data_IF_444256043882
#
_entry.id   IF_444256043882
#
_cell.length_a   1.000
_cell.length_b   1.000
_cell.length_c   1.000
_cell.angle_alpha   90.00
_cell.angle_beta   90.00
_cell.angle_gamma   90.00
#
_symmetry.space_group_name_H-M   'P 1'
#
loop_
_entity.id
_entity.type
_entity.pdbx_description
1 polymer ?
#
# COMPACT_ATOMS: atom_id res chain seq x y z
N UNK A 1 4.57 21.89 -1.43
CA UNK A 1 4.33 20.46 -2.00
C UNK A 1 5.23 19.31 -1.66
N UNK A 2 6.60 19.46 -1.54
CA UNK A 2 7.16 18.15 -0.74
C UNK A 2 7.04 17.98 0.74
N UNK A 3 6.36 19.15 1.50
CA UNK A 3 5.74 18.43 2.97
C UNK A 3 4.77 18.35 2.90
N UNK A 4 3.87 18.17 1.76
CA UNK A 4 2.44 17.11 1.94
C UNK A 4 2.90 16.13 1.64
N UNK A 5 3.37 15.55 -0.08
CA UNK A 5 4.02 14.28 0.15
C UNK A 5 5.03 13.73 0.89
N UNK A 6 5.63 13.92 1.90
CA UNK A 6 6.24 13.51 3.29
C UNK A 6 5.31 12.95 3.84
N UNK A 7 4.12 14.10 4.23
CA UNK A 7 3.40 13.32 5.15
C UNK A 7 2.29 12.40 4.51
N UNK A 8 2.20 12.95 3.58
CA UNK A 8 1.36 11.90 2.75
C UNK A 8 1.78 9.75 2.71
N UNK A 9 3.33 10.44 2.59
CA UNK A 9 3.82 9.16 3.13
C UNK A 9 4.10 8.72 4.09
N UNK A 10 4.93 9.48 4.77
CA UNK A 10 4.59 8.48 7.10
C UNK A 10 2.94 8.36 6.49
N UNK A 11 2.17 8.82 6.34
CA UNK A 11 0.88 8.38 6.50
C UNK A 11 0.56 7.41 6.04
N UNK A 12 0.55 6.77 5.00
CA UNK A 12 0.98 5.73 4.04
C UNK A 12 1.11 4.79 5.06
N UNK A 13 2.71 4.84 5.15
CA UNK A 13 3.47 4.04 5.58
C UNK A 13 2.62 3.57 6.97
N UNK A 14 2.32 4.66 7.78
CA UNK A 14 1.70 4.47 8.98
C UNK A 14 0.52 3.51 9.70
N UNK A 15 0.23 3.32 8.16
CA UNK A 15 -1.24 2.70 7.90
C UNK A 15 -1.06 1.04 7.69
N UNK A 16 -0.28 0.99 6.79
CA UNK A 16 0.59 -0.32 6.59
C UNK A 16 1.17 -0.86 7.52
N UNK A 17 2.25 -0.08 8.12
CA UNK A 17 2.79 -0.92 9.51
C UNK A 17 1.82 -1.11 10.50
N UNK A 18 0.78 -0.26 10.89
CA UNK A 18 -0.08 -0.72 11.81
C UNK A 18 -1.48 -1.85 11.45
N UNK A 19 -1.72 -1.74 9.84
CA UNK A 19 -2.02 -2.87 9.93
C UNK A 19 -1.61 -4.18 9.59
N UNK A 20 0.02 -3.97 9.45
CA UNK A 20 0.63 -5.49 9.81
C UNK A 20 1.40 -5.93 11.01
N UNK A 21 1.08 -4.86 11.88
CA UNK A 21 1.52 -5.00 13.23
C UNK A 21 0.08 -5.63 13.65
N UNK A 22 -1.10 -5.08 13.51
CA UNK A 22 -2.33 -6.19 14.06
C UNK A 22 -2.81 -7.53 13.64
N UNK A 23 -1.88 -7.73 12.42
CA UNK A 23 -1.97 -8.68 11.99
C UNK A 23 -0.92 -9.79 12.44
N UNK A 24 0.00 -9.36 13.04
CA UNK A 24 1.63 -10.18 13.18
C UNK A 24 1.27 -10.69 14.90
N UNK A 25 0.79 -9.43 15.39
CA UNK A 25 1.00 -9.70 16.96
C UNK A 25 -0.59 -9.90 17.81
N UNK A 26 -1.82 -9.27 17.32
CA UNK A 26 -2.88 -9.32 17.78
C UNK A 26 -3.67 -10.27 16.90
N UNK A 27 -4.43 -10.06 15.77
CA UNK A 27 -5.05 -11.43 15.26
C UNK A 27 -4.42 -11.62 13.77
N UNK A 28 -3.99 -12.67 13.83
CA UNK A 28 -3.65 -13.34 11.84
C UNK A 28 -5.04 -13.26 11.15
N UNK A 29 -6.56 -13.41 11.89
CA UNK A 29 -7.16 -13.12 10.78
C UNK A 29 -7.62 -11.71 10.12
N UNK A 30 -6.67 -10.85 10.76
CA UNK A 30 -6.90 -9.90 10.65
C UNK A 30 -6.92 -9.34 9.02
N UNK A 31 -8.33 -8.38 8.54
CA UNK A 31 -7.98 -8.30 6.96
C UNK A 31 -8.35 -9.45 6.15
N UNK A 32 -8.90 -10.96 6.91
CA UNK A 32 -9.48 -11.37 6.30
C UNK A 32 -10.10 -11.74 5.53
N UNK A 33 -11.51 -10.54 5.59
CA UNK A 33 -12.85 -10.24 4.98
C UNK A 33 -12.73 -9.62 3.35
N UNK A 34 -11.41 -8.61 4.04
CA UNK A 34 -10.37 -8.04 2.45
C UNK A 34 -9.95 -8.56 1.50
N UNK A 35 -9.18 -10.33 1.95
CA UNK A 35 -8.39 -11.00 1.84
C UNK A 35 -9.27 -12.01 0.73
N UNK A 36 -10.82 -12.30 1.35
CA UNK A 36 -11.40 -13.22 0.62
C UNK A 36 -12.35 -12.66 -0.57
N UNK A 37 -12.49 -11.34 -0.80
CA UNK A 37 -13.09 -10.54 -1.63
C UNK A 37 -11.94 -10.40 -3.26
N UNK A 38 -10.57 -10.30 -2.44
CA UNK A 38 -9.48 -9.96 -3.20
C UNK A 38 -9.11 -11.17 -3.71
N UNK A 39 -9.26 -12.13 -3.05
CA UNK A 39 -8.38 -14.24 -3.31
C UNK A 39 -9.35 -14.08 -4.69
N UNK A 40 -10.75 -14.12 -4.63
CA UNK A 40 -11.92 -13.91 -5.53
C UNK A 40 -11.46 -13.12 -6.67
N UNK A 41 -10.60 -12.45 -7.13
CA UNK A 41 -10.19 -11.80 -8.15
C UNK A 41 -9.46 -12.40 -9.06
N UNK A 42 -10.04 -12.34 -10.17
CA UNK A 42 -8.70 -13.30 -11.36
C UNK A 42 -7.07 -12.59 -10.91
N UNK A 43 -6.79 -13.36 -11.24
CA UNK A 43 -4.92 -12.76 -11.12
C UNK A 43 -4.22 -11.54 -11.67
N UNK A 44 -5.23 -11.52 -13.27
CA UNK A 44 -4.76 -10.41 -14.09
C UNK A 44 -5.24 -9.26 -13.30
N UNK A 45 -6.22 -8.91 -12.91
CA UNK A 45 -7.27 -7.38 -12.05
C UNK A 45 -5.67 -7.46 -10.53
N UNK A 46 -5.81 -8.45 -10.24
CA UNK A 46 -4.67 -8.21 -9.07
C UNK A 46 -3.35 -8.06 -9.39
N UNK A 47 -2.90 -7.84 -10.52
CA UNK A 47 -1.41 -7.36 -11.14
C UNK A 47 -2.03 -6.24 -11.46
N UNK A 48 -2.81 -5.85 -12.58
CA UNK A 48 -3.61 -4.32 -13.00
C UNK A 48 -3.05 -3.24 -11.80
N UNK A 49 -4.36 -3.99 -10.41
CA UNK A 49 -4.07 -2.79 -9.59
C UNK A 49 -3.19 -2.44 -8.81
N UNK A 50 -1.91 -3.57 -8.68
CA UNK A 50 -0.41 -3.32 -7.97
C UNK A 50 0.13 -2.65 -8.96
N UNK A 51 0.24 -3.11 -10.65
CA UNK A 51 0.51 -1.88 -11.46
C UNK A 51 0.71 -0.33 -11.29
N UNK A 52 -1.05 -0.17 -11.23
CA UNK A 52 -1.68 1.27 -11.02
C UNK A 52 -1.04 1.72 -9.28
N UNK A 53 -1.09 0.94 -8.50
CA UNK A 53 -0.29 1.25 -7.37
C UNK A 53 1.31 2.21 -7.32
N UNK A 54 1.99 0.98 -8.04
CA UNK A 54 3.18 1.39 -8.59
C UNK A 54 3.32 2.75 -8.90
N UNK A 55 2.84 2.59 -10.46
CA UNK A 55 3.04 3.89 -11.07
C UNK A 55 2.51 5.34 -10.22
N UNK A 56 1.36 5.09 -8.99
CA UNK A 56 0.92 5.84 -8.36
C UNK A 56 2.06 6.76 -7.56
N UNK A 57 2.77 6.04 -6.78
CA UNK A 57 3.76 5.48 -5.92
C UNK A 57 4.94 6.68 -6.58
N UNK A 58 5.57 5.96 -7.75
CA UNK A 58 6.51 6.26 -8.68
C UNK A 58 6.34 7.99 -8.95
N UNK A 59 4.61 8.20 -9.54
CA UNK A 59 4.34 10.07 -10.08
C UNK A 59 4.47 10.63 -8.48
N UNK A 60 3.66 10.18 -7.62
CA UNK A 60 3.64 10.31 -6.28
C UNK A 60 5.11 11.02 -6.07
N UNK A 61 5.95 10.20 -5.93
CA UNK A 61 7.56 10.48 -5.35
C UNK A 61 8.07 10.12 -6.41
N UNK A 62 8.32 10.97 -7.70
CA UNK A 62 9.10 10.46 -8.69
C UNK A 62 11.18 10.45 -8.10
N UNK A 63 11.71 9.48 -8.39
CA UNK A 63 12.92 9.44 -7.81
C UNK A 63 13.76 10.33 -8.22
N UNK A 64 14.04 11.28 -7.52
CA UNK A 64 14.60 12.57 -7.66
C UNK A 64 16.18 12.00 -7.45
N UNK A 65 16.95 12.10 -7.92
CA UNK A 65 18.36 11.39 -8.45
C UNK A 65 19.38 12.80 -7.38
N UNK A 66 19.33 12.74 -5.76
CA UNK A 66 20.07 13.93 -5.36
C UNK A 66 21.34 13.81 -5.86
N UNK A 67 21.82 14.41 -7.30
CA UNK A 67 23.23 15.28 -7.11
C UNK A 67 23.45 16.23 -6.05
#
# INVERSE_FOLDING_TARGET
>A
MEKYKKISFWLIVSIFTIDHFIRLFINPNWGQAIRDVTSSFPLVLKIIISLLFIILLVWLFPYKKHD
#
